data_IF_834032047566
#
_entry.id   IF_834032047566
#
_cell.length_a   1.000
_cell.length_b   1.000
_cell.length_c   1.000
_cell.angle_alpha   90.00
_cell.angle_beta   90.00
_cell.angle_gamma   90.00
#
_symmetry.space_group_name_H-M   'P 1'
#
loop_
_entity.id
_entity.type
_entity.pdbx_description
1 polymer ?
#
# COMPACT_ATOMS: atom_id res chain seq x y z
N UNK A 1 -20.12 -21.60 4.40
CA UNK A 1 -19.94 -20.35 5.04
C UNK A 1 -18.57 -19.94 5.19
N UNK A 2 -18.26 -18.98 4.68
CA UNK A 2 -17.02 -19.04 4.26
C UNK A 2 -16.11 -18.24 5.87
N UNK A 3 -15.09 -18.67 5.95
CA UNK A 3 -14.11 -18.47 6.95
C UNK A 3 -12.64 -18.06 6.23
N UNK A 4 -12.15 -17.36 7.98
CA UNK A 4 -10.88 -16.37 7.26
C UNK A 4 -10.17 -16.89 7.16
N UNK A 5 -9.53 -17.92 7.08
CA UNK A 5 -8.82 -18.76 6.41
C UNK A 5 -8.69 -19.35 5.05
N UNK A 6 -10.26 -19.37 4.70
CA UNK A 6 -10.53 -19.40 3.29
C UNK A 6 -10.28 -18.47 2.45
N UNK A 7 -10.43 -17.20 2.83
CA UNK A 7 -10.06 -15.98 2.32
C UNK A 7 -8.72 -15.75 2.37
N UNK A 8 -7.51 -15.89 3.49
CA UNK A 8 -6.83 -16.27 3.28
C UNK A 8 -5.75 -16.88 1.98
N UNK A 9 -6.58 -18.26 1.76
CA UNK A 9 -6.21 -19.43 0.84
C UNK A 9 -6.48 -18.93 -0.22
N UNK A 10 -7.62 -18.59 -0.43
CA UNK A 10 -7.83 -17.78 -1.45
C UNK A 10 -6.98 -16.71 -2.45
N UNK A 11 -6.36 -15.92 -1.50
CA UNK A 11 -4.98 -14.95 -1.76
C UNK A 11 -4.03 -15.91 -2.38
N UNK A 12 -3.73 -16.54 -1.47
CA UNK A 12 -2.59 -17.82 -1.91
C UNK A 12 -2.56 -18.46 -3.21
N UNK A 13 -3.61 -18.76 -3.67
CA UNK A 13 -4.25 -19.12 -4.94
C UNK A 13 -3.55 -18.08 -6.11
N UNK A 14 -4.06 -16.78 -5.55
CA UNK A 14 -3.79 -15.98 -6.47
C UNK A 14 -2.33 -15.50 -6.53
N UNK A 15 -2.02 -15.49 -5.81
CA UNK A 15 -0.09 -15.22 -6.14
C UNK A 15 0.35 -16.46 -7.36
N UNK A 16 -0.27 -17.95 -6.94
CA UNK A 16 0.43 -19.09 -6.89
C UNK A 16 2.06 -19.72 -6.51
N UNK A 17 2.25 -18.72 -5.06
CA UNK A 17 2.99 -19.41 -4.28
C UNK A 17 3.23 -19.55 -2.70
N UNK A 18 1.86 -18.99 -2.84
CA UNK A 18 1.31 -18.43 -0.99
C UNK A 18 1.89 -17.28 -0.83
N UNK A 19 1.15 -16.61 0.33
CA UNK A 19 1.35 -15.51 1.02
C UNK A 19 3.28 -14.63 1.35
N UNK A 20 3.17 -14.21 1.45
CA UNK A 20 4.19 -13.42 2.23
C UNK A 20 4.56 -13.98 4.06
N UNK A 21 5.78 -13.74 4.39
CA UNK A 21 6.20 -14.33 5.63
C UNK A 21 5.29 -13.46 6.88
N UNK A 22 5.17 -12.19 6.16
CA UNK A 22 4.25 -11.18 7.30
C UNK A 22 2.88 -10.78 7.15
N UNK A 23 2.70 -11.46 6.67
CA UNK A 23 0.95 -11.62 5.96
C UNK A 23 0.44 -12.67 7.30
N UNK A 24 -0.98 -12.70 7.37
CA UNK A 24 -1.81 -13.84 7.43
C UNK A 24 -2.53 -13.27 8.69
N UNK A 25 -3.04 -14.54 9.57
CA UNK A 25 -3.82 -14.03 10.39
C UNK A 25 -2.90 -13.25 11.49
N UNK A 26 -3.34 -12.35 12.12
CA UNK A 26 -2.70 -11.75 13.59
C UNK A 26 -3.43 -11.78 14.44
N UNK A 27 -4.20 -11.64 14.46
CA UNK A 27 -5.93 -11.39 15.70
C UNK A 27 -7.19 -11.99 15.47
N UNK A 28 -7.55 -13.36 16.38
CA UNK A 28 -8.20 -13.87 16.17
C UNK A 28 -8.24 -15.69 15.79
N UNK A 29 -9.15 -16.05 14.61
CA UNK A 29 -8.97 -17.95 14.46
C UNK A 29 -8.77 -17.84 13.24
N UNK A 30 -8.96 -18.71 12.44
CA UNK A 30 -8.79 -19.35 11.36
C UNK A 30 -10.17 -19.71 10.98
N UNK A 31 -10.52 -20.09 11.83
CA UNK A 31 -11.73 -21.11 11.62
C UNK A 31 -13.23 -20.50 11.71
N UNK A 32 -12.81 -18.93 11.89
CA UNK A 32 -13.86 -17.74 12.38
C UNK A 32 -14.90 -18.05 10.59
N UNK A 33 -16.17 -18.22 11.02
CA UNK A 33 -17.01 -17.73 10.18
C UNK A 33 -17.24 -16.29 9.67
N UNK A 34 -16.84 -15.74 8.27
CA UNK A 34 -17.04 -14.42 8.11
C UNK A 34 -18.18 -13.97 7.25
N UNK A 35 -19.24 -13.12 7.88
CA UNK A 35 -20.45 -12.44 7.23
C UNK A 35 -20.10 -11.38 6.63
N UNK A 36 -18.98 -10.59 7.46
CA UNK A 36 -18.87 -9.65 7.01
C UNK A 36 -17.13 -9.11 6.98
N UNK A 37 -16.81 -8.15 6.35
CA UNK A 37 -15.33 -8.16 6.02
C UNK A 37 -14.98 -6.51 5.60
N UNK A 38 -14.11 -5.96 6.51
CA UNK A 38 -13.73 -4.42 5.72
C UNK A 38 -12.14 -4.69 5.99
N UNK A 39 -12.13 -4.31 4.54
CA UNK A 39 -10.52 -3.65 3.80
C UNK A 39 -10.01 -2.54 4.25
N UNK A 40 -8.94 -2.47 4.59
CA UNK A 40 -8.40 -1.18 5.08
C UNK A 40 -6.65 -1.03 4.66
N UNK A 41 -6.52 -0.14 4.71
CA UNK A 41 -5.07 -0.23 4.72
C UNK A 41 -3.92 -0.19 5.94
N UNK A 42 -4.26 0.62 6.82
CA UNK A 42 -4.45 0.51 7.77
C UNK A 42 -5.66 0.17 9.14
N UNK A 43 -5.31 -0.97 9.87
CA UNK A 43 -5.62 -0.85 10.73
C UNK A 43 -5.69 0.03 12.43
N UNK A 44 -6.16 1.33 11.62
CA UNK A 44 -6.43 2.78 12.71
C UNK A 44 -7.45 2.16 13.59
N UNK A 45 -7.27 2.69 14.88
CA UNK A 45 -8.22 2.34 15.71
C UNK A 45 -9.71 2.90 15.00
N UNK A 46 -10.13 4.09 14.31
CA UNK A 46 -11.05 3.99 13.09
C UNK A 46 -11.80 3.23 12.26
N UNK A 47 -10.89 2.47 11.63
CA UNK A 47 -10.75 1.62 10.85
C UNK A 47 -11.31 0.48 11.48
N UNK A 48 -11.07 0.16 12.74
CA UNK A 48 -11.33 -1.15 13.55
C UNK A 48 -12.85 -0.93 13.96
N UNK A 49 -13.25 0.58 14.33
CA UNK A 49 -14.50 0.75 15.32
C UNK A 49 -15.25 1.03 14.11
N UNK A 50 -15.16 1.41 12.92
CA UNK A 50 -15.88 1.06 11.53
C UNK A 50 -16.18 -0.44 11.04
N UNK A 51 -15.19 -0.91 11.31
CA UNK A 51 -15.65 -2.67 11.30
C UNK A 51 -16.45 -3.42 12.53
N UNK A 52 -16.71 -3.04 13.18
CA UNK A 52 -17.09 -3.20 14.41
C UNK A 52 -18.51 -2.55 14.60
N UNK A 53 -18.60 -1.74 14.22
CA UNK A 53 -20.02 -0.95 14.42
C UNK A 53 -20.47 -1.43 12.78
N UNK A 54 -20.24 -1.40 11.71
CA UNK A 54 -20.38 -2.56 10.90
C UNK A 54 -20.92 -4.04 11.11
N UNK A 55 -20.79 -4.31 12.76
CA UNK A 55 -21.53 -5.67 12.47
C UNK A 55 -20.24 -6.98 11.64
N UNK A 56 -19.39 -6.75 11.07
CA UNK A 56 -18.38 -7.63 10.75
C UNK A 56 -17.61 -8.20 11.44
N UNK A 57 -17.26 -9.55 10.70
CA UNK A 57 -16.52 -10.13 11.80
C UNK A 57 -14.75 -10.44 11.86
N UNK A 58 -14.37 -9.85 10.40
CA UNK A 58 -13.18 -9.69 10.00
C UNK A 58 -12.42 -8.21 9.43
N UNK A 59 -11.53 -7.70 10.13
CA UNK A 59 -10.64 -6.64 9.19
C UNK A 59 -9.72 -7.32 8.39
N UNK A 60 -9.38 -7.00 7.53
CA UNK A 60 -8.10 -7.06 6.61
C UNK A 60 -7.36 -5.78 5.77
N UNK A 61 -6.09 -5.96 6.89
CA UNK A 61 -5.29 -4.48 6.74
C UNK A 61 -4.00 -5.13 5.93
N UNK A 62 -3.59 -4.05 4.76
CA UNK A 62 -2.41 -3.94 4.07
C UNK A 62 -1.41 -3.80 5.18
N UNK A 63 -1.19 -2.81 5.76
CA UNK A 63 -0.07 -2.70 6.77
C UNK A 63 -0.46 -3.14 7.85
N UNK A 64 0.98 -3.07 8.81
CA UNK A 64 1.17 -3.57 10.36
C UNK A 64 -0.03 -3.52 11.02
N UNK A 65 -0.47 -4.53 12.07
CA UNK A 65 -1.37 -4.18 13.14
C UNK A 65 -0.89 -3.84 13.74
N UNK A 66 0.42 -3.77 14.54
CA UNK A 66 1.10 -3.13 15.64
C UNK A 66 2.18 -2.15 15.46
N UNK A 67 3.04 -1.61 16.11
CA UNK A 67 4.11 -1.08 16.18
C UNK A 67 5.20 -1.57 17.13
N UNK A 68 5.93 -1.51 16.70
CA UNK A 68 7.00 -0.84 15.66
C UNK A 68 6.28 -1.73 13.88
N UNK A 69 6.66 -1.00 12.92
CA UNK A 69 6.54 -1.96 11.72
C UNK A 69 7.01 -3.68 11.86
N UNK A 70 6.02 -4.55 11.31
CA UNK A 70 6.11 -6.01 11.08
C UNK A 70 6.30 -6.65 12.99
N UNK A 71 6.14 -5.88 13.76
CA UNK A 71 6.18 -6.39 15.05
C UNK A 71 6.26 -8.33 15.55
N UNK A 72 4.64 -8.40 14.79
CA UNK A 72 4.18 -9.59 14.92
C UNK A 72 5.33 -10.64 14.85
N UNK A 73 5.97 -10.45 13.41
CA UNK A 73 6.66 -11.50 12.70
C UNK A 73 8.11 -11.10 13.35
N UNK A 74 8.60 -10.01 13.79
CA UNK A 74 10.01 -10.01 14.05
C UNK A 74 10.63 -10.72 14.68
N UNK A 75 12.14 -11.26 14.38
CA UNK A 75 12.96 -12.04 15.35
C UNK A 75 13.05 -11.74 16.84
N UNK A 76 13.32 -10.24 17.00
CA UNK A 76 13.78 -9.52 18.01
C UNK A 76 13.09 -8.63 18.04
N UNK A 77 11.51 -8.55 18.68
CA UNK A 77 11.08 -7.38 19.40
C UNK A 77 10.78 -6.65 20.46
N UNK A 78 11.03 -5.26 20.18
CA UNK A 78 11.00 -4.88 21.81
C UNK A 78 10.00 -5.44 22.65
N UNK A 79 10.77 -6.09 24.18
CA UNK A 79 9.82 -6.85 24.86
C UNK A 79 8.21 -6.05 25.25
N UNK A 80 8.03 -4.94 25.19
CA UNK A 80 7.19 -4.08 26.00
C UNK A 80 6.12 -4.10 25.01
N UNK A 81 6.19 -4.54 23.91
CA UNK A 81 5.65 -3.89 22.36
C UNK A 81 4.16 -3.49 22.24
N UNK A 82 3.93 -5.04 23.10
CA UNK A 82 1.98 -4.97 23.24
C UNK A 82 1.58 -4.14 24.58
N UNK A 83 2.48 -3.61 24.99
CA UNK A 83 2.20 -2.76 26.16
C UNK A 83 2.28 -1.06 26.08
N UNK A 84 2.74 -1.16 24.81
CA UNK A 84 2.72 0.14 24.24
C UNK A 84 1.26 0.86 24.00
N UNK A 85 0.70 2.09 24.46
CA UNK A 85 -0.37 2.37 24.06
C UNK A 85 -1.53 2.27 22.99
N UNK A 86 -0.19 2.75 21.93
CA UNK A 86 -0.92 2.71 20.37
C UNK A 86 -1.29 0.88 20.28
N UNK A 87 -0.59 0.00 20.80
CA UNK A 87 -1.19 -1.36 20.23
C UNK A 87 -1.95 -1.80 21.58
N UNK A 88 -1.92 -1.40 22.05
CA UNK A 88 -2.93 -1.96 23.74
C UNK A 88 -4.23 -1.21 23.02
N UNK A 89 -4.70 -0.06 22.15
CA UNK A 89 -5.78 0.42 21.80
C UNK A 89 -6.28 -0.25 20.75
N UNK A 90 -5.23 -1.09 19.87
CA UNK A 90 -5.55 -1.66 18.75
C UNK A 90 -6.30 -2.66 19.26
N UNK A 91 -5.31 -3.69 20.46
CA UNK A 91 -5.87 -4.86 20.93
C UNK A 91 -6.89 -4.98 21.58
N UNK A 92 -7.40 -3.78 22.32
CA UNK A 92 -8.52 -3.85 23.25
C UNK A 92 -9.96 -3.84 22.35
N UNK A 93 -9.73 -2.70 21.20
CA UNK A 93 -11.15 -2.41 20.08
C UNK A 93 -11.21 -3.49 19.60
N UNK A 94 -10.29 -4.50 18.87
CA UNK A 94 -9.65 -6.11 18.22
C UNK A 94 -11.15 -6.62 19.31
N UNK A 95 -10.76 -7.06 20.32
CA UNK A 95 -11.74 -7.93 21.43
C UNK A 95 -12.53 -7.25 21.92
N UNK A 96 -13.04 -5.91 22.07
CA UNK A 96 -14.50 -5.32 21.96
C UNK A 96 -15.44 -5.91 21.07
N UNK A 97 -14.47 -5.61 20.03
CA UNK A 97 -15.46 -5.78 18.72
C UNK A 97 -15.56 -7.33 18.39
N UNK A 98 -14.93 -8.08 18.92
CA UNK A 98 -15.16 -9.32 18.33
C UNK A 98 -13.77 -9.80 17.19
N UNK A 99 -13.67 -8.75 16.49
CA UNK A 99 -13.04 -8.66 15.26
C UNK A 99 -11.56 -9.80 15.42
N UNK A 100 -11.60 -10.32 14.03
CA UNK A 100 -10.15 -11.14 13.26
C UNK A 100 -9.64 -10.11 12.47
N UNK A 101 -8.49 -10.31 12.43
CA UNK A 101 -7.44 -9.26 11.50
C UNK A 101 -6.33 -10.25 10.69
N UNK A 102 -6.33 -9.90 9.34
CA UNK A 102 -5.72 -10.62 8.83
C UNK A 102 -4.96 -9.63 8.40
N UNK A 103 -3.35 -9.78 7.81
CA UNK A 103 -2.34 -9.10 7.09
C UNK A 103 -2.64 -9.49 5.85
N UNK A 104 -2.72 -8.86 4.60
CA UNK A 104 -2.55 -8.75 3.14
C UNK A 104 -1.86 -7.86 2.70
N UNK A 105 -0.15 -8.25 2.29
CA UNK A 105 0.47 -7.29 2.25
C UNK A 105 0.80 -7.23 0.93
N UNK A 106 2.30 -7.38 0.58
CA UNK A 106 2.72 -7.68 -0.56
C UNK A 106 2.04 -8.57 -1.39
N UNK A 107 1.72 -9.55 -1.13
CA UNK A 107 0.47 -10.51 -2.01
C UNK A 107 -0.67 -10.09 -2.74
N UNK A 108 -1.19 -8.96 -2.07
CA UNK A 108 -2.25 -7.94 -2.19
C UNK A 108 -1.32 -6.54 -3.59
N UNK A 109 -0.19 -6.48 -2.99
CA UNK A 109 0.80 -5.53 -4.20
C UNK A 109 0.70 -5.99 -5.35
N UNK A 110 1.00 -7.34 -4.85
CA UNK A 110 1.35 -7.95 -6.69
C UNK A 110 0.17 -8.56 -7.36
N UNK A 111 -0.73 -8.80 -6.42
CA UNK A 111 -2.34 -8.86 -7.33
C UNK A 111 -3.04 -8.08 -7.76
N UNK A 112 -2.71 -6.69 -7.41
CA UNK A 112 -3.69 -5.57 -8.15
C UNK A 112 -3.49 -4.47 -7.52
N UNK A 113 -2.39 -3.92 -6.13
CA UNK A 113 -2.05 -2.71 -5.94
C UNK A 113 -1.15 -2.00 -6.56
N UNK A 114 0.00 -2.53 -7.16
CA UNK A 114 0.67 -2.01 -8.71
C UNK A 114 0.16 -1.60 -9.86
N UNK A 115 -0.60 -2.61 -10.73
CA UNK A 115 -0.96 -2.14 -11.53
C UNK A 115 -2.50 -1.36 -11.57
N UNK A 116 -3.26 -1.40 -10.43
CA UNK A 116 -4.44 -0.60 -10.42
C UNK A 116 -3.57 0.58 -10.32
N UNK A 117 -2.61 1.40 -9.67
CA UNK A 117 -2.10 2.31 -9.47
C UNK A 117 -1.47 3.11 -11.02
N UNK A 118 -0.66 1.81 -11.46
CA UNK A 118 0.03 2.66 -13.23
C UNK A 118 -1.26 2.78 -13.68
N UNK A 119 -2.12 1.90 -13.59
CA UNK A 119 -3.49 2.16 -14.59
C UNK A 119 -4.38 3.92 -13.85
N UNK A 120 -4.59 4.02 -12.59
CA UNK A 120 -4.79 5.54 -12.31
C UNK A 120 -4.04 6.33 -12.89
N UNK A 121 -2.84 6.43 -12.86
CA UNK A 121 -1.29 7.32 -13.75
C UNK A 121 -1.71 7.15 -15.38
N UNK A 122 -2.67 6.51 -15.84
CA UNK A 122 -2.77 6.55 -17.39
C UNK A 122 -1.44 5.73 -17.94
N UNK A 123 -1.04 5.33 -17.04
CA UNK A 123 0.71 4.42 -17.70
C UNK A 123 -0.04 3.26 -18.96
N UNK A 124 0.42 3.09 -19.73
CA UNK A 124 0.20 2.03 -20.58
C UNK A 124 0.89 0.53 -20.59
N UNK A 125 1.40 0.09 -20.77
CA UNK A 125 2.20 -1.77 -20.97
C UNK A 125 3.27 -0.88 -20.69
N UNK A 126 4.20 -1.65 -20.25
CA UNK A 126 5.52 -1.26 -19.21
C UNK A 126 6.49 -2.23 -20.45
N UNK A 127 7.31 -1.03 -20.66
CA UNK A 127 8.58 -1.72 -21.67
C UNK A 127 9.72 -2.66 -21.07
N UNK A 128 9.48 -2.65 -19.72
CA UNK A 128 10.59 -3.26 -18.96
C UNK A 128 9.92 -3.75 -17.69
N UNK A 129 9.92 -5.71 -17.56
CA UNK A 129 9.01 -6.25 -16.18
C UNK A 129 9.92 -7.58 -15.87
N UNK A 130 10.38 -7.53 -14.34
CA UNK A 130 10.46 -8.04 -13.15
C UNK A 130 9.93 -8.27 -12.44
N UNK A 131 9.04 -8.64 -12.21
CA UNK A 131 8.35 -9.14 -10.64
C UNK A 131 7.36 -7.72 -10.90
N UNK A 132 7.42 -6.94 -10.33
CA UNK A 132 6.99 -5.76 -9.49
C UNK A 132 8.05 -4.71 -10.13
N UNK A 133 9.41 -4.64 -10.32
CA UNK A 133 9.74 -3.96 -11.01
C UNK A 133 9.63 -3.73 -12.39
N UNK A 134 8.99 -2.76 -12.56
CA UNK A 134 8.29 -2.70 -14.14
C UNK A 134 8.59 -0.57 -14.19
N UNK A 135 9.09 -0.65 -15.47
CA UNK A 135 8.82 0.50 -16.09
C UNK A 135 8.23 0.90 -17.17
N UNK A 136 7.97 2.57 -17.51
CA UNK A 136 7.10 2.90 -18.39
C UNK A 136 7.66 3.62 -19.30
N UNK A 137 6.95 3.52 -20.60
CA UNK A 137 7.39 4.44 -21.53
C UNK A 137 6.46 6.00 -21.58
N UNK A 138 6.77 6.97 -21.41
CA UNK A 138 5.61 8.03 -21.96
C UNK A 138 6.13 8.95 -23.12
N UNK A 139 5.28 9.91 -23.41
CA UNK A 139 5.76 11.07 -24.19
C UNK A 139 7.01 11.53 -23.66
N UNK A 140 7.92 12.43 -24.21
CA UNK A 140 8.96 12.92 -23.63
C UNK A 140 8.12 14.49 -23.15
N UNK A 141 8.36 14.78 -22.05
CA UNK A 141 7.39 15.84 -21.18
C UNK A 141 8.80 16.47 -20.19
N UNK A 142 8.14 17.91 -19.93
CA UNK A 142 8.73 18.16 -18.08
C UNK A 142 8.18 17.77 -17.20
N UNK A 143 9.05 17.77 -15.99
CA UNK A 143 8.44 17.28 -14.98
C UNK A 143 7.25 17.56 -15.01
N UNK A 144 7.13 19.09 -15.02
CA UNK A 144 5.95 19.71 -14.16
C UNK A 144 4.83 19.31 -14.65
N UNK A 145 4.82 19.13 -16.19
CA UNK A 145 3.46 18.70 -17.21
C UNK A 145 3.17 17.60 -15.98
N UNK A 146 4.14 15.98 -15.95
CA UNK A 146 3.69 15.00 -15.14
C UNK A 146 3.23 15.21 -13.85
N UNK A 147 4.05 16.24 -12.92
CA UNK A 147 3.24 16.69 -11.82
C UNK A 147 1.53 17.08 -12.11
N UNK A 148 1.34 17.90 -12.97
CA UNK A 148 0.20 18.15 -13.53
C UNK A 148 -0.67 16.70 -13.60
N UNK A 149 -0.27 16.20 -14.06
CA UNK A 149 -0.98 14.57 -15.15
C UNK A 149 -1.09 14.08 -13.64
N UNK A 150 -0.47 13.88 -12.52
CA UNK A 150 -0.20 12.85 -11.72
C UNK A 150 -1.50 13.57 -10.65
N UNK A 151 -1.39 15.15 -10.19
CA UNK A 151 -2.52 15.51 -9.56
C UNK A 151 -3.79 15.48 -10.14
N UNK A 152 -4.01 15.64 -11.14
CA UNK A 152 -5.09 15.16 -11.81
C UNK A 152 -5.79 13.99 -11.89
N UNK A 153 -4.74 13.22 -11.86
CA UNK A 153 -5.32 11.28 -11.93
C UNK A 153 -6.01 11.43 -10.27
N UNK A 154 -4.75 11.65 -9.37
CA UNK A 154 -4.96 11.33 -7.76
C UNK A 154 -5.52 12.52 -7.01
N UNK A 155 -6.42 13.10 -7.42
CA UNK A 155 -7.19 13.77 -6.55
C UNK A 155 -6.33 14.94 -5.78
N UNK A 156 -5.05 14.83 -5.54
CA UNK A 156 -4.00 15.24 -4.47
C UNK A 156 -3.95 16.63 -4.68
N UNK A 157 -3.96 17.99 -4.40
CA UNK A 157 -4.04 19.56 -4.66
C UNK A 157 -2.50 19.81 -4.66
N UNK A 158 -1.59 19.13 -3.74
CA UNK A 158 -0.39 19.05 -3.68
C UNK A 158 0.53 17.61 -3.56
N UNK A 159 1.94 18.08 -4.24
CA UNK A 159 2.71 16.92 -4.30
C UNK A 159 4.23 17.51 -3.91
N UNK A 160 4.98 16.38 -3.10
CA UNK A 160 6.57 16.72 -2.90
C UNK A 160 7.02 16.50 -4.21
N UNK A 161 8.02 16.88 -4.95
CA UNK A 161 9.17 16.86 -5.85
C UNK A 161 10.65 17.24 -5.45
N UNK A 162 11.60 16.30 -5.92
CA UNK A 162 13.05 16.60 -5.61
C UNK A 162 13.72 16.27 -6.97
N UNK A 163 14.74 16.99 -6.99
CA UNK A 163 15.45 17.57 -6.54
C UNK A 163 14.26 19.15 -6.74
N UNK A 164 14.24 20.11 -5.57
CA UNK A 164 14.10 21.68 -6.33
C UNK A 164 15.03 22.19 -7.78
N UNK A 165 13.97 22.29 -8.71
CA UNK A 165 14.91 23.36 -9.51
C UNK A 165 14.37 21.51 -11.02
N UNK A 166 13.99 20.67 -10.35
CA UNK A 166 13.60 19.76 -11.54
C UNK A 166 12.51 19.70 -12.71
N UNK A 167 11.86 20.81 -12.32
CA UNK A 167 10.60 21.13 -13.04
C UNK A 167 10.39 21.16 -14.59
N UNK A 168 11.35 21.09 -15.26
CA UNK A 168 11.99 21.80 -16.32
C UNK A 168 12.88 20.39 -16.75
N UNK A 169 13.51 19.90 -16.07
CA UNK A 169 13.49 18.47 -17.24
C UNK A 169 12.89 17.52 -17.38
N UNK A 170 13.47 17.17 -19.07
CA UNK A 170 12.40 15.94 -19.68
C UNK A 170 12.78 15.01 -19.48
N UNK A 171 11.86 14.05 -19.12
CA UNK A 171 11.94 12.45 -18.75
C UNK A 171 10.70 11.98 -20.30
N UNK A 172 11.34 10.59 -20.34
CA UNK A 172 10.37 9.94 -20.65
C UNK A 172 10.34 8.47 -20.10
N UNK A 173 11.19 8.00 -18.97
CA UNK A 173 10.65 6.58 -18.44
C UNK A 173 10.41 6.53 -16.72
N UNK A 174 9.21 6.15 -17.16
CA UNK A 174 8.61 6.53 -15.30
C UNK A 174 8.90 4.75 -14.56
N UNK A 175 9.50 5.44 -13.57
CA UNK A 175 9.16 3.35 -12.57
C UNK A 175 8.65 4.48 -11.50
N UNK A 176 8.04 3.51 -10.86
CA UNK A 176 7.15 3.18 -9.44
C UNK A 176 7.61 2.69 -8.35
N UNK A 177 8.04 3.36 -7.25
CA UNK A 177 8.51 3.16 -6.01
C UNK A 177 6.97 3.55 -5.59
N UNK A 178 6.43 2.88 -5.55
CA UNK A 178 4.45 2.58 -4.83
C UNK A 178 4.76 2.69 -3.12
N UNK A 179 3.72 2.62 -2.35
CA UNK A 179 3.70 2.59 -1.54
C UNK A 179 4.60 3.39 -0.52
N UNK A 180 5.28 2.51 0.77
CA UNK A 180 6.91 2.78 1.16
C UNK A 180 8.04 2.86 0.20
N UNK A 181 7.66 2.04 -0.92
CA UNK A 181 8.96 1.88 -1.96
C UNK A 181 10.11 2.91 -1.94
N UNK A 182 9.68 4.20 -2.06
CA UNK A 182 10.77 5.51 -2.05
C UNK A 182 11.12 5.91 -0.95
N UNK A 183 11.23 5.10 0.30
CA UNK A 183 12.05 5.17 1.31
C UNK A 183 12.90 5.20 0.95
N UNK A 184 14.27 5.81 1.85
CA UNK A 184 15.17 5.39 2.28
C UNK A 184 15.39 3.63 2.57
N UNK A 185 15.20 3.09 3.21
CA UNK A 185 15.24 1.73 3.46
C UNK A 185 15.21 0.74 2.02
N UNK A 186 13.95 1.25 1.29
CA UNK A 186 14.12 0.72 -0.04
C UNK A 186 15.12 1.44 -1.64
N UNK A 187 16.50 1.62 -1.28
CA UNK A 187 16.79 2.27 -2.67
C UNK A 187 17.12 0.84 -2.99
N UNK A 188 17.52 -0.25 -2.78
CA UNK A 188 18.02 -1.50 -3.84
C UNK A 188 16.93 -1.24 -4.46
N UNK A 189 15.86 -1.41 -3.96
CA UNK A 189 14.13 -1.34 -5.36
C UNK A 189 14.70 0.02 -6.46
N UNK A 190 14.55 1.34 -6.09
CA UNK A 190 14.83 1.98 -6.31
C UNK A 190 16.27 2.00 -7.27
N UNK A 191 17.32 1.52 -7.27
CA UNK A 191 18.44 1.32 -8.04
C UNK A 191 18.45 0.23 -8.99
N UNK A 192 17.21 -0.69 -9.09
CA UNK A 192 16.67 -1.42 -10.12
C UNK A 192 16.10 -1.14 -10.91
N UNK A 193 14.94 0.17 -10.75
CA UNK A 193 14.33 0.99 -11.72
C UNK A 193 15.54 1.87 -12.64
N UNK A 194 16.78 2.38 -11.77
CA UNK A 194 17.53 3.25 -12.67
C UNK A 194 18.21 2.28 -13.48
N UNK A 195 19.02 0.76 -12.84
CA UNK A 195 19.53 0.19 -14.02
C UNK A 195 18.30 -0.30 -15.19
N UNK A 196 17.17 0.02 -15.26
CA UNK A 196 16.57 -0.26 -16.69
C UNK A 196 15.94 1.06 -17.01
N UNK A 197 17.13 2.00 -16.81
CA UNK A 197 16.49 3.32 -17.38
C UNK A 197 15.66 4.39 -17.39
N UNK A 198 15.08 3.39 -16.13
CA UNK A 198 13.96 4.71 -15.67
C UNK A 198 14.94 6.03 -15.35
N UNK A 199 14.33 7.40 -15.77
CA UNK A 199 14.71 8.89 -15.62
C UNK A 199 13.54 9.50 -14.88
N UNK A 200 12.49 9.04 -14.38
CA UNK A 200 11.55 9.47 -13.06
C UNK A 200 10.63 8.62 -12.20
N UNK A 201 10.98 9.11 -10.99
CA UNK A 201 9.76 8.44 -9.92
C UNK A 201 8.45 8.86 -9.79
N UNK A 202 7.28 8.31 -9.62
CA UNK A 202 5.91 8.25 -9.23
C UNK A 202 6.20 7.75 -7.86
N UNK A 203 6.63 7.98 -7.01
CA UNK A 203 6.37 7.15 -5.84
C UNK A 203 5.07 7.24 -4.47
N UNK A 204 5.00 6.17 -3.68
CA UNK A 204 4.11 7.18 -3.12
C UNK A 204 4.56 7.37 -1.96
N UNK A 205 5.26 7.01 -0.84
CA UNK A 205 6.25 7.34 0.47
C UNK A 205 7.34 7.75 -0.01
N UNK A 206 8.16 9.13 0.28
CA UNK A 206 9.81 9.05 0.43
C UNK A 206 10.15 10.33 1.80
N UNK A 207 11.68 9.57 2.37
CA UNK A 207 11.86 10.21 3.55
C UNK A 207 12.66 11.25 2.78
N UNK A 208 13.84 12.29 3.72
CA UNK A 208 14.68 13.04 3.11
C UNK A 208 15.61 12.43 2.80
N UNK A 209 16.18 10.92 3.16
CA UNK A 209 17.14 10.69 2.30
C UNK A 209 17.13 9.53 0.93
N UNK A 210 15.58 9.29 0.88
CA UNK A 210 15.08 8.83 -0.21
C UNK A 210 15.12 9.61 -1.75
N UNK A 211 14.63 10.69 -0.81
CA UNK A 211 14.64 12.12 -1.75
C UNK A 211 16.51 12.61 -2.35
N UNK A 212 16.94 12.45 -1.66
CA UNK A 212 18.68 12.79 -1.81
C UNK A 212 19.08 11.60 -2.84
N UNK A 213 18.60 10.56 -2.58
CA UNK A 213 19.54 9.20 -3.68
C UNK A 213 18.89 9.48 -4.63
N UNK A 214 17.59 9.54 -4.82
CA UNK A 214 16.67 9.78 -6.26
C UNK A 214 17.51 10.81 -6.73
N UNK A 215 17.79 12.22 -6.20
CA UNK A 215 18.20 13.73 -6.75
C UNK A 215 19.92 13.50 -7.24
N UNK A 216 20.71 12.40 -6.18
CA UNK A 216 22.31 12.60 -6.37
C UNK A 216 22.33 11.44 -7.95
N UNK A 217 21.42 10.63 -8.00
CA UNK A 217 21.32 9.77 -9.18
C UNK A 217 21.21 10.30 -10.17
N UNK A 218 20.10 11.86 -10.29
CA UNK A 218 19.92 12.48 -11.28
C UNK A 218 18.65 12.44 -11.78
N UNK A 219 17.83 11.43 -10.82
CA UNK A 219 16.12 11.11 -11.36
C UNK A 219 15.43 11.85 -10.29
N UNK A 220 14.72 12.55 -11.26
CA UNK A 220 13.20 13.66 -10.28
C UNK A 220 12.50 12.58 -9.81
N UNK A 221 11.60 12.62 -8.30
CA UNK A 221 11.04 11.95 -7.64
C UNK A 221 9.83 12.74 -7.63
N UNK A 222 8.30 12.23 -7.69
CA UNK A 222 7.18 12.90 -7.27
C UNK A 222 6.78 11.94 -6.53
N UNK A 223 6.07 12.49 -5.46
CA UNK A 223 5.70 11.78 -4.33
C UNK A 223 4.21 12.04 -4.35
N UNK A 224 3.18 11.05 -4.12
CA UNK A 224 1.58 11.22 -4.09
C UNK A 224 1.44 10.99 -2.72
N UNK A 225 1.57 10.07 -1.77
CA UNK A 225 1.59 9.40 -0.20
C UNK A 225 1.30 8.09 -0.94
N UNK A 226 1.70 7.29 0.80
CA UNK A 226 1.70 5.44 0.53
C UNK A 226 0.23 5.49 0.55
N UNK A 227 -0.71 5.93 1.37
CA UNK A 227 -1.91 5.43 0.97
C UNK A 227 -2.70 5.81 -0.33
N UNK A 228 -2.53 6.63 -1.13
CA UNK A 228 -2.81 7.70 -1.92
C UNK A 228 -2.35 6.25 -3.35
N UNK A 229 -1.23 5.74 -3.28
CA UNK A 229 -0.43 4.99 -4.30
C UNK A 229 -1.54 3.52 -3.84
N UNK A 230 -1.74 3.50 -2.73
CA UNK A 230 -1.80 1.75 -2.37
C UNK A 230 -3.82 2.10 -2.87
N UNK A 231 -4.81 2.47 -1.94
CA UNK A 231 -5.93 2.62 -1.69
C UNK A 231 -6.97 2.54 -3.02
N UNK A 232 -6.65 2.51 -4.14
CA UNK A 232 -7.32 2.27 -5.39
C UNK A 232 -7.18 0.95 -5.58
N UNK A 233 -6.35 0.41 -5.71
CA UNK A 233 -5.47 -1.39 -5.29
C UNK A 233 -6.65 -2.12 -4.56
N UNK A 234 -6.23 -1.29 -3.33
CA UNK A 234 -6.89 -2.30 -1.98
C UNK A 234 -8.82 -2.08 -2.31
N UNK A 235 -8.97 -0.86 -2.90
CA UNK A 235 -10.94 -0.78 -3.37
C UNK A 235 -11.16 -1.75 -3.98
N UNK A 236 -10.17 -1.76 -5.39
CA UNK A 236 -10.02 -3.09 -6.50
C UNK A 236 -9.97 -4.27 -5.80
N UNK A 237 -9.23 -4.54 -4.87
CA UNK A 237 -9.19 -6.18 -3.90
C UNK A 237 -10.15 -6.53 -3.37
N UNK A 238 -10.93 -5.28 -3.00
CA UNK A 238 -12.48 -5.46 -1.99
C UNK A 238 -13.81 -6.22 -2.72
N UNK A 239 -13.53 -5.69 -3.95
CA UNK A 239 -13.71 -5.53 -5.37
C UNK A 239 -13.96 -7.23 -5.80
N UNK A 240 -12.86 -7.96 -5.66
CA UNK A 240 -12.18 -9.21 -6.08
C UNK A 240 -13.00 -10.22 -5.00
N UNK A 241 -12.77 -10.12 -3.84
CA UNK A 241 -13.17 -10.48 -2.45
C UNK A 241 -14.88 -10.70 -2.84
N UNK A 242 -15.42 -9.92 -3.15
CA UNK A 242 -17.03 -9.44 -3.29
C UNK A 242 -17.11 -10.48 -4.19
N UNK A 243 -16.54 -10.83 -5.24
CA UNK A 243 -17.11 -11.39 -6.65
C UNK A 243 -16.71 -12.64 -6.08
N UNK A 244 -15.51 -12.98 -5.58
CA UNK A 244 -15.14 -14.65 -5.13
C UNK A 244 -16.13 -15.47 -3.86
N UNK A 245 -16.28 -14.76 -2.90
CA UNK A 245 -17.44 -14.86 -1.99
C UNK A 245 -18.77 -13.69 -1.37
N UNK A 246 -19.51 -14.22 -2.24
CA UNK A 246 -21.06 -13.45 -2.06
C UNK A 246 -21.94 -13.78 -1.07
N UNK A 247 -21.39 -14.69 0.01
CA UNK A 247 -22.21 -14.92 0.71
C UNK A 247 -21.69 -13.66 2.06
N UNK A 248 -20.86 -13.26 1.34
CA UNK A 248 -19.49 -12.76 2.42
C UNK A 248 -19.69 -10.38 1.88
N UNK A 249 -20.00 -10.14 2.91
CA UNK A 249 -20.69 -7.98 3.08
C UNK A 249 -19.19 -8.09 2.59
N UNK A 250 -18.67 -7.65 1.57
CA UNK A 250 -17.21 -6.37 1.98
C UNK A 250 -17.41 -5.66 1.61
N UNK A 251 -16.62 -4.60 2.50
CA UNK A 251 -16.09 -3.41 2.69
C UNK A 251 -15.15 -2.68 2.60
N UNK A 252 -14.98 -1.39 2.07
CA UNK A 252 -13.67 -0.96 1.90
C UNK A 252 -13.57 -0.13 2.92
N UNK A 253 -13.04 0.59 4.23
CA UNK A 253 -12.73 1.67 4.53
C UNK A 253 -11.40 2.64 4.12
N UNK A 254 -11.80 3.79 3.84
CA UNK A 254 -10.54 4.56 3.27
C UNK A 254 -9.66 5.03 4.36
N UNK A 255 -8.74 4.85 5.32
CA UNK A 255 -8.04 6.02 5.94
C UNK A 255 -7.56 7.24 5.71
N UNK A 256 -8.29 7.89 6.01
CA UNK A 256 -7.96 9.56 5.86
C UNK A 256 -6.37 9.77 5.90
N UNK A 257 -6.42 10.79 5.33
CA UNK A 257 -5.14 11.72 5.29
C UNK A 257 -4.83 12.36 7.08
N UNK A 258 -3.70 12.16 8.07
CA UNK A 258 -3.55 12.72 8.49
C UNK A 258 -2.86 13.87 9.13
N UNK A 259 -2.35 14.15 8.22
CA UNK A 259 -1.51 15.49 7.97
C UNK A 259 -2.34 16.45 7.10
N UNK A 260 -1.62 18.09 7.07
CA UNK A 260 -2.82 19.05 6.69
C UNK A 260 -1.17 19.66 6.36
N UNK A 261 -0.90 20.45 4.94
CA UNK A 261 0.20 21.52 4.27
C UNK A 261 -0.83 22.70 5.16
N UNK A 262 0.18 23.60 5.67
CA UNK A 262 0.32 24.86 5.61
C UNK A 262 0.90 25.52 4.99
N UNK A 263 0.37 26.00 4.33
CA UNK A 263 0.76 27.07 2.90
C UNK A 263 1.27 28.76 3.71
#
# INVERSE_FOLDING_TARGET
MTTVQEIIEYVETLTGHGINRDEGLQHGEGSRTVRGATVAWMASPDAIRAAGEAGHDLLIGHESLYFPYDVVNAVEPPADWRAWPVNRQRYELLERYGLAFARLHGSVDEICIFDTFAGLLGLGDPVYVDGLVKVYAIAPRPVRQLVDEVKASTGMPHLRVAPAGALDQIVRRVGLPWGGLGLFVNVGYQQRLIAQGCDVFIAGESDSYGFRFAAECGIPMIETSHEVSENPGLRHFTTMLSQAFPDVAFRFYENPCIFEIVL
#
